data_IF_007092508456
#
_entry.id   IF_007092508456
#
_cell.length_a   1.000
_cell.length_b   1.000
_cell.length_c   1.000
_cell.angle_alpha   90.00
_cell.angle_beta   90.00
_cell.angle_gamma   90.00
#
_symmetry.space_group_name_H-M   'P 1'
#
loop_
_entity.id
_entity.type
_entity.pdbx_description
1 polymer ?
#
# COMPACT_ATOMS: atom_id res chain seq x y z
N UNK A 1 1.88 34.66 -1.68
CA UNK A 1 2.74 33.87 -1.30
C UNK A 1 2.08 32.60 -2.67
N UNK A 2 3.19 32.68 -3.31
CA UNK A 2 2.93 31.64 -4.63
C UNK A 2 3.00 30.31 -4.71
N UNK A 3 2.13 29.88 -4.77
CA UNK A 3 1.68 28.22 -4.41
C UNK A 3 2.63 27.43 -6.19
N UNK A 4 3.59 26.95 -5.72
CA UNK A 4 4.47 26.28 -6.74
C UNK A 4 3.29 25.14 -7.41
N UNK A 5 2.90 25.22 -9.27
CA UNK A 5 2.38 24.71 -9.72
C UNK A 5 3.17 23.58 -9.89
N UNK A 6 2.60 22.21 -9.05
CA UNK A 6 3.39 20.79 -9.43
C UNK A 6 3.06 20.46 -10.91
N UNK A 7 4.56 20.35 -11.45
CA UNK A 7 4.76 19.61 -12.78
C UNK A 7 3.61 18.12 -12.83
N UNK A 8 2.40 18.87 -13.65
CA UNK A 8 1.94 17.58 -14.67
C UNK A 8 2.92 16.65 -14.87
N UNK A 9 3.54 15.35 -14.09
CA UNK A 9 4.45 14.20 -14.94
C UNK A 9 3.62 13.77 -16.62
N UNK A 10 3.30 13.76 -17.97
CA UNK A 10 2.97 13.73 -18.53
C UNK A 10 2.31 12.26 -18.68
N UNK A 11 1.56 11.54 -18.05
CA UNK A 11 0.72 10.12 -18.56
C UNK A 11 0.33 9.82 -19.55
N UNK A 12 0.88 10.94 -20.68
CA UNK A 12 0.00 10.69 -22.19
C UNK A 12 0.67 10.11 -23.15
N UNK A 13 1.61 9.46 -22.90
CA UNK A 13 3.13 8.51 -23.76
C UNK A 13 3.50 7.43 -22.79
N UNK A 14 2.75 6.67 -22.14
CA UNK A 14 2.75 5.26 -21.32
C UNK A 14 2.21 4.42 -21.95
N UNK A 15 1.70 4.64 -23.30
CA UNK A 15 0.74 3.43 -23.78
C UNK A 15 1.59 2.29 -23.77
N UNK A 16 3.08 2.22 -24.38
CA UNK A 16 3.98 1.21 -24.76
C UNK A 16 4.17 0.21 -23.84
N UNK A 17 5.09 0.71 -22.76
CA UNK A 17 5.19 -0.37 -21.54
C UNK A 17 4.18 -0.60 -20.51
N UNK A 18 3.42 0.78 -20.16
CA UNK A 18 1.96 -0.02 -19.76
C UNK A 18 0.62 0.53 -20.65
N UNK A 19 0.43 -0.86 -21.34
CA UNK A 19 -0.65 -1.01 -22.13
C UNK A 19 -1.92 -0.33 -21.73
N UNK A 20 -3.18 0.04 -22.28
CA UNK A 20 -4.17 0.34 -21.76
C UNK A 20 -4.71 -0.90 -20.95
N UNK A 21 -4.21 -1.48 -20.58
CA UNK A 21 -4.25 -3.16 -19.76
C UNK A 21 -2.69 -3.65 -19.06
N UNK A 22 -2.14 -2.32 -18.63
CA UNK A 22 -0.96 -2.21 -16.93
C UNK A 22 -0.08 -3.23 -17.29
N UNK A 23 0.09 -3.97 -18.27
CA UNK A 23 1.25 -5.27 -18.23
C UNK A 23 2.25 -4.05 -18.33
N UNK A 24 3.86 -4.82 -17.50
CA UNK A 24 4.97 -4.36 -17.19
C UNK A 24 5.96 -5.18 -18.17
N UNK A 25 6.21 -4.68 -19.44
CA UNK A 25 7.23 -5.37 -20.16
C UNK A 25 8.74 -5.11 -19.46
N UNK A 26 9.41 -6.49 -19.08
CA UNK A 26 10.91 -5.96 -18.59
C UNK A 26 11.75 -6.64 -20.06
N UNK A 27 12.88 -6.27 -19.93
CA UNK A 27 13.96 -6.43 -21.03
C UNK A 27 13.96 -8.00 -21.94
N UNK A 28 13.83 -8.10 -22.72
CA UNK A 28 13.89 -9.35 -23.80
C UNK A 28 12.25 -10.41 -23.68
N UNK A 29 11.05 -9.59 -23.05
CA UNK A 29 9.72 -9.99 -23.66
C UNK A 29 9.33 -10.69 -22.93
N UNK A 30 9.95 -11.18 -21.47
CA UNK A 30 9.64 -11.59 -20.29
C UNK A 30 8.56 -10.72 -19.78
N UNK A 31 7.24 -11.17 -20.05
CA UNK A 31 5.75 -10.54 -19.58
C UNK A 31 5.92 -11.15 -18.04
N UNK A 32 5.94 -10.29 -16.53
CA UNK A 32 5.50 -10.16 -15.68
C UNK A 32 4.03 -9.97 -15.40
N UNK A 33 3.54 -10.86 -16.05
CA UNK A 33 1.98 -11.48 -15.80
C UNK A 33 0.97 -9.93 -16.61
N UNK A 34 -0.08 -9.92 -17.09
CA UNK A 34 -0.87 -9.18 -17.72
C UNK A 34 -1.79 -7.89 -16.34
N UNK A 35 -0.76 -7.94 -15.88
CA UNK A 35 -1.61 -6.52 -15.19
C UNK A 35 -2.17 -5.45 -15.35
N UNK A 36 -3.80 -6.21 -15.59
CA UNK A 36 -4.59 -4.74 -16.26
C UNK A 36 -4.85 -3.81 -15.01
N UNK A 37 -4.12 -3.07 -15.07
CA UNK A 37 -4.55 -2.12 -13.96
C UNK A 37 -5.24 -0.82 -14.43
N UNK A 38 -5.63 -0.32 -13.81
CA UNK A 38 -6.51 1.64 -14.02
C UNK A 38 -5.94 2.04 -13.29
N UNK A 39 -5.66 3.14 -13.42
CA UNK A 39 -4.93 4.68 -12.90
C UNK A 39 -6.50 5.12 -12.66
N UNK A 40 -6.36 5.04 -11.21
CA UNK A 40 -7.45 6.31 -10.31
C UNK A 40 -6.52 7.56 -10.62
N UNK A 41 -6.81 8.67 -10.02
CA UNK A 41 -6.50 10.18 -10.35
C UNK A 41 -4.57 10.09 -9.67
N UNK A 42 -4.39 8.94 -9.38
CA UNK A 42 -2.80 8.84 -8.56
C UNK A 42 -2.50 7.43 -8.54
N UNK A 43 -3.44 6.56 -8.01
CA UNK A 43 -3.22 4.72 -7.39
C UNK A 43 -3.29 4.06 -8.64
N UNK A 44 -2.47 2.89 -8.51
CA UNK A 44 -2.33 1.74 -9.47
C UNK A 44 -3.94 0.90 -8.62
N UNK A 45 -4.48 0.63 -9.71
CA UNK A 45 -5.67 0.19 -9.30
C UNK A 45 -6.13 -1.19 -10.13
N UNK A 46 -6.69 -2.33 -9.65
CA UNK A 46 -6.57 -3.96 -9.98
C UNK A 46 -7.49 -4.46 -10.49
N UNK A 47 -8.17 -4.56 -8.43
CA UNK A 47 -9.49 -5.02 -8.27
C UNK A 47 -9.81 -3.69 -7.31
N UNK A 48 -11.34 -4.17 -7.20
CA UNK A 48 -11.78 -3.59 -5.94
C UNK A 48 -11.58 -4.03 -4.56
N UNK A 49 -11.32 -5.14 -4.59
CA UNK A 49 -11.29 -5.92 -3.20
C UNK A 49 -9.63 -6.09 -2.70
N UNK A 50 -8.99 -5.28 -1.93
CA UNK A 50 -7.31 -5.59 -1.16
C UNK A 50 -6.67 -5.22 -2.09
N UNK A 51 -6.98 -4.31 -2.88
CA UNK A 51 -6.22 -3.47 -3.79
C UNK A 51 -4.99 -2.66 -3.19
N UNK A 52 -4.55 -2.23 -2.50
CA UNK A 52 -3.21 -2.51 -1.62
C UNK A 52 -1.92 -3.50 -2.14
N UNK A 53 -2.54 -4.82 -1.98
CA UNK A 53 -2.18 -6.05 -2.24
C UNK A 53 -0.72 -5.93 -3.74
N UNK A 54 -1.54 -5.08 -4.48
CA UNK A 54 -1.05 -4.99 -6.16
C UNK A 54 0.29 -3.14 -5.62
N UNK A 55 -0.63 -2.44 -4.86
CA UNK A 55 0.20 -1.35 -5.08
C UNK A 55 1.13 -1.43 -4.20
N UNK A 56 1.43 -2.42 -3.24
CA UNK A 56 2.39 -2.72 -2.21
C UNK A 56 3.42 -3.36 -3.55
N UNK A 57 3.15 -4.90 -3.86
CA UNK A 57 4.23 -5.87 -4.62
C UNK A 57 4.66 -5.23 -5.67
N UNK A 58 3.98 -4.41 -6.61
CA UNK A 58 4.01 -3.42 -8.08
C UNK A 58 4.90 -2.76 -7.36
N UNK A 59 4.72 -1.45 -5.79
CA UNK A 59 6.10 -0.86 -5.97
C UNK A 59 6.98 -1.38 -5.81
N UNK A 60 7.22 -2.44 -5.11
CA UNK A 60 8.79 -3.06 -4.81
C UNK A 60 9.59 -4.03 -5.90
N UNK A 61 8.53 -4.12 -7.32
CA UNK A 61 8.74 -4.82 -8.03
C UNK A 61 9.60 -3.78 -9.17
N UNK A 62 8.59 -2.79 -8.75
CA UNK A 62 9.45 -1.26 -10.05
C UNK A 62 10.42 -0.72 -8.80
N UNK A 63 11.21 -1.03 -7.96
CA UNK A 63 12.23 -0.15 -7.08
C UNK A 63 13.21 -1.55 -7.35
N UNK A 64 12.74 -2.69 -6.84
CA UNK A 64 13.49 -3.97 -7.35
C UNK A 64 14.42 -4.30 -8.89
N UNK A 65 13.68 -3.72 -9.95
CA UNK A 65 13.90 -3.33 -11.51
C UNK A 65 14.98 -2.31 -11.47
N UNK A 66 14.52 -1.09 -10.69
CA UNK A 66 15.05 0.03 -10.72
C UNK A 66 16.14 0.39 -10.24
N UNK A 67 16.87 -0.76 -8.86
CA UNK A 67 18.03 -1.22 -8.70
C UNK A 67 18.81 -1.76 -9.88
N UNK A 68 18.23 -2.74 -10.49
CA UNK A 68 18.74 -3.78 -11.38
C UNK A 68 18.94 -2.61 -12.75
N UNK A 69 18.55 -2.00 -13.78
CA UNK A 69 18.81 -1.22 -14.25
C UNK A 69 19.89 0.00 -13.96
N UNK A 70 19.87 0.50 -12.61
CA UNK A 70 20.81 1.14 -12.05
C UNK A 70 22.06 0.29 -12.39
N UNK A 71 22.50 -0.84 -11.87
CA UNK A 71 23.33 -1.64 -11.91
C UNK A 71 24.18 -1.87 -12.84
N UNK A 72 23.29 -2.59 -13.87
CA UNK A 72 23.52 -2.55 -15.20
C UNK A 72 23.75 -1.58 -16.08
N UNK A 73 23.75 -0.32 -15.76
CA UNK A 73 23.92 1.08 -16.99
C UNK A 73 23.30 0.88 -17.81
N UNK A 74 21.85 0.51 -17.80
CA UNK A 74 20.75 0.24 -18.98
C UNK A 74 19.52 0.45 -18.54
N UNK A 75 18.81 1.46 -19.42
CA UNK A 75 17.34 1.55 -19.60
C UNK A 75 16.34 0.64 -20.11
N UNK A 76 15.35 1.14 -20.35
CA UNK A 76 14.06 0.26 -21.27
C UNK A 76 13.81 0.76 -22.14
N UNK A 77 13.23 0.49 -23.85
CA UNK A 77 12.73 1.44 -24.58
C UNK A 77 11.57 0.49 -24.87
N UNK A 78 10.34 1.07 -24.48
CA UNK A 78 9.31 0.28 -24.79
C UNK A 78 8.61 0.95 -25.94
N UNK A 79 8.52 0.37 -27.10
CA UNK A 79 7.76 1.29 -28.21
C UNK A 79 7.96 2.92 -28.65
N UNK A 80 9.25 2.93 -28.11
CA UNK A 80 10.01 4.65 -28.44
C UNK A 80 9.82 5.22 -27.46
N UNK A 81 9.22 4.71 -26.18
CA UNK A 81 9.67 5.74 -24.84
C UNK A 81 10.59 4.92 -23.63
N UNK A 82 11.65 6.22 -23.59
CA UNK A 82 12.48 5.25 -22.57
C UNK A 82 11.72 5.51 -21.44
N UNK A 83 12.43 4.24 -20.79
CA UNK A 83 12.17 4.31 -19.01
C UNK A 83 13.52 4.30 -18.34
N UNK A 84 13.88 5.12 -17.58
CA UNK A 84 14.46 5.09 -16.46
C UNK A 84 14.66 4.37 -15.41
N UNK A 85 15.94 4.10 -14.64
CA UNK A 85 15.64 3.68 -13.06
C UNK A 85 14.79 5.03 -12.18
N UNK A 86 15.16 5.98 -12.62
CA UNK A 86 14.34 7.21 -11.85
C UNK A 86 12.99 6.86 -11.77
N UNK A 87 12.12 7.28 -13.26
CA UNK A 87 10.91 6.94 -13.91
C UNK A 87 10.30 6.20 -12.68
N UNK A 88 10.88 5.08 -12.73
CA UNK A 88 10.45 3.58 -11.94
C UNK A 88 10.54 4.08 -10.38
N UNK A 89 11.23 4.77 -9.69
CA UNK A 89 11.11 4.83 -8.49
C UNK A 89 10.37 6.07 -8.03
N UNK A 90 10.25 7.21 -8.81
CA UNK A 90 9.21 8.04 -8.82
C UNK A 90 7.38 7.59 -8.91
N UNK A 91 7.40 6.39 -9.57
CA UNK A 91 6.23 5.72 -9.72
C UNK A 91 6.11 4.80 -7.93
N UNK A 92 6.91 4.65 -8.09
CA UNK A 92 6.83 3.31 -6.81
C UNK A 92 6.46 3.93 -5.83
N UNK A 93 7.73 6.03 -5.29
CA UNK A 93 7.55 6.54 -4.45
C UNK A 93 5.93 6.77 -3.97
N UNK A 94 5.59 7.54 -5.50
CA UNK A 94 4.03 7.99 -5.24
C UNK A 94 3.06 7.39 -5.04
N UNK A 95 2.99 5.89 -5.58
CA UNK A 95 2.07 4.53 -4.59
C UNK A 95 2.38 4.49 -2.86
N UNK A 96 3.92 4.49 -2.77
CA UNK A 96 4.02 4.39 -1.61
C UNK A 96 3.08 5.44 -0.09
N UNK A 97 3.64 6.99 -1.05
CA UNK A 97 3.34 8.24 -0.31
C UNK A 97 1.78 8.61 -0.06
N UNK A 98 1.10 7.53 -1.53
CA UNK A 98 -0.25 7.61 -1.31
C UNK A 98 -0.73 6.89 0.11
N UNK A 99 -0.68 5.72 -0.14
CA UNK A 99 -0.56 4.99 1.28
C UNK A 99 -0.48 5.45 2.23
N UNK A 100 0.84 6.16 2.47
CA UNK A 100 0.57 6.95 3.75
C UNK A 100 0.29 8.12 4.09
N UNK A 101 -1.06 8.40 3.01
CA UNK A 101 -1.67 9.71 3.50
C UNK A 101 -1.75 10.64 2.22
N UNK A 102 -0.73 10.66 1.12
CA UNK A 102 -0.90 11.66 0.15
C UNK A 102 -1.90 11.41 -0.78
N UNK A 103 -3.10 11.46 -0.37
CA UNK A 103 -4.18 11.07 -0.94
C UNK A 103 -5.54 11.53 -0.63
N UNK A 104 -6.88 11.51 -1.32
CA UNK A 104 -7.78 12.73 -1.42
C UNK A 104 -8.27 13.25 -0.06
N UNK A 105 -8.27 11.93 0.54
CA UNK A 105 -8.81 11.61 2.20
C UNK A 105 -7.94 11.80 2.53
N UNK A 106 -6.56 12.23 2.43
CA UNK A 106 -4.98 12.63 3.75
C UNK A 106 -5.37 11.27 5.15
N UNK A 107 -5.76 10.21 4.74
CA UNK A 107 -5.43 9.26 5.76
C UNK A 107 -4.73 8.63 5.00
N UNK A 108 -3.65 7.79 6.38
CA UNK A 108 -2.88 6.60 6.08
C UNK A 108 -3.62 5.65 5.44
N UNK A 109 -3.51 4.53 5.13
CA UNK A 109 -4.02 3.41 4.87
C UNK A 109 -2.92 1.81 5.71
N UNK A 110 -2.04 3.15 6.36
CA UNK A 110 -0.89 2.25 7.69
C UNK A 110 -1.67 2.36 9.00
N UNK A 111 -2.24 1.93 9.24
CA UNK A 111 -2.98 2.03 10.93
C UNK A 111 -1.81 2.00 11.96
N UNK A 112 -1.69 3.27 12.23
CA UNK A 112 -0.98 4.03 13.85
C UNK A 112 0.13 5.03 13.31
N UNK A 113 0.01 4.68 11.37
CA UNK A 113 0.74 6.45 10.78
C UNK A 113 0.16 7.48 10.76
N UNK A 114 1.17 8.14 10.77
CA UNK A 114 0.55 9.82 10.92
C UNK A 114 -0.94 10.21 11.59
N UNK A 115 -1.54 11.06 11.03
CA UNK A 115 -2.49 11.94 11.82
C UNK A 115 -4.09 10.97 11.74
N UNK A 116 -3.98 10.61 10.50
CA UNK A 116 -5.83 10.12 10.26
C UNK A 116 -5.47 8.38 9.68
N UNK A 117 -5.89 7.58 10.75
CA UNK A 117 -5.90 6.37 9.94
C UNK A 117 -7.10 5.69 10.18
N UNK A 118 -7.44 4.12 9.69
CA UNK A 118 -8.37 3.55 9.63
C UNK A 118 -8.45 3.06 11.36
N UNK A 119 -9.77 3.20 11.92
CA UNK A 119 -9.79 2.92 13.40
C UNK A 119 -10.88 1.27 13.92
N UNK A 120 -11.28 1.14 12.31
CA UNK A 120 -12.33 -0.31 12.50
C UNK A 120 -12.01 -0.96 11.58
N UNK A 121 -10.41 -1.14 11.42
CA UNK A 121 -10.33 -2.29 10.46
C UNK A 121 -10.74 -3.90 10.68
N UNK A 122 -11.02 -4.75 9.92
CA UNK A 122 -11.75 -5.98 9.80
C UNK A 122 -10.87 -7.31 10.19
N UNK A 123 -10.52 -7.09 11.73
CA UNK A 123 -9.41 -7.90 12.42
C UNK A 123 -9.50 -8.42 13.61
N UNK A 124 -10.09 -9.23 13.80
CA UNK A 124 -10.75 -10.23 14.98
C UNK A 124 -9.92 -9.69 16.18
N UNK A 125 -8.56 -9.84 16.12
CA UNK A 125 -7.58 -9.57 17.70
C UNK A 125 -7.35 -8.31 17.82
N UNK A 126 -7.45 -7.08 16.57
CA UNK A 126 -7.73 -5.70 16.97
C UNK A 126 -9.19 -5.36 17.55
N UNK A 127 -10.24 -5.94 16.89
CA UNK A 127 -11.82 -5.91 17.36
C UNK A 127 -11.79 -5.55 19.11
N UNK A 128 -11.78 -6.88 19.02
CA UNK A 128 -11.99 -7.83 20.15
C UNK A 128 -10.99 -7.21 21.72
N UNK A 129 -11.81 -6.93 23.07
CA UNK A 129 -11.13 -7.16 24.07
C UNK A 129 -9.75 -8.07 24.30
N UNK A 130 -9.09 -7.37 24.41
CA UNK A 130 -7.01 -8.37 25.13
C UNK A 130 -7.74 -9.29 26.26
N UNK A 131 -7.34 -10.49 26.08
CA UNK A 131 -7.50 -11.54 27.50
C UNK A 131 -7.02 -10.74 28.62
N UNK A 132 -5.66 -9.66 28.93
CA UNK A 132 -5.86 -8.75 30.39
C UNK A 132 -7.45 -8.14 30.45
N UNK A 133 -7.88 -7.55 29.80
CA UNK A 133 -9.16 -6.94 29.99
C UNK A 133 -10.33 -7.62 30.30
N UNK A 134 -10.70 -8.93 28.94
CA UNK A 134 -11.43 -9.99 29.52
C UNK A 134 -11.03 -11.35 29.35
N UNK A 135 -11.16 -11.37 30.55
CA UNK A 135 -9.85 -13.22 30.77
C UNK A 135 -11.09 -14.31 30.16
N UNK A 136 -12.53 -14.24 30.21
CA UNK A 136 -13.66 -14.73 29.67
C UNK A 136 -13.53 -15.81 28.32
N UNK A 137 -13.94 -16.56 28.05
CA UNK A 137 -14.53 -16.85 26.71
C UNK A 137 -15.47 -16.18 25.71
N UNK A 138 -15.09 -15.45 24.66
CA UNK A 138 -15.87 -14.73 23.99
C UNK A 138 -16.60 -15.56 23.18
N UNK A 139 -18.50 -15.70 23.16
CA UNK A 139 -18.61 -16.76 22.22
C UNK A 139 -18.52 -16.31 20.63
N UNK A 140 -18.84 -17.30 19.67
CA UNK A 140 -19.11 -16.82 18.65
C UNK A 140 -19.76 -15.65 17.85
N UNK A 141 -21.32 -16.04 18.48
CA UNK A 141 -22.24 -15.11 18.06
C UNK A 141 -22.47 -13.52 18.81
N UNK A 142 -21.33 -13.23 20.11
CA UNK A 142 -20.88 -12.07 21.08
C UNK A 142 -20.32 -11.56 19.66
N UNK A 143 -19.13 -12.06 19.03
CA UNK A 143 -18.32 -11.43 17.98
C UNK A 143 -19.13 -10.56 17.05
N UNK A 144 -20.87 -10.79 16.56
CA UNK A 144 -21.07 -9.54 15.28
C UNK A 144 -21.36 -8.89 16.46
N UNK A 145 -21.51 -8.19 17.48
CA UNK A 145 -22.09 -7.63 17.89
C UNK A 145 -20.80 -6.37 18.18
N UNK A 146 -19.93 -6.92 18.04
CA UNK A 146 -18.29 -6.13 17.91
C UNK A 146 -18.31 -5.51 16.45
N UNK A 147 -18.66 -6.75 15.67
CA UNK A 147 -18.38 -6.12 14.07
C UNK A 147 -19.50 -5.06 13.53
N UNK A 148 -20.41 -5.02 14.42
CA UNK A 148 -21.64 -3.99 13.90
C UNK A 148 -21.22 -2.59 14.78
N UNK A 149 -20.46 -2.75 15.61
CA UNK A 149 -20.17 -1.52 16.66
C UNK A 149 -19.45 -0.40 16.00
N UNK A 150 -19.85 1.05 16.02
CA UNK A 150 -19.33 2.25 15.67
C UNK A 150 -18.00 2.40 16.29
N UNK A 151 -17.78 1.67 17.33
CA UNK A 151 -16.50 1.86 18.33
C UNK A 151 -15.69 1.83 17.59
N UNK A 152 -14.10 2.37 17.74
CA UNK A 152 -12.82 2.38 17.38
C UNK A 152 -12.20 0.87 18.15
N UNK A 153 -11.37 0.07 17.05
CA UNK A 153 -11.38 -1.40 17.53
C UNK A 153 -9.93 -1.05 19.18
N UNK A 154 -10.31 -1.48 19.98
CA UNK A 154 -9.60 -1.74 21.23
C UNK A 154 -8.14 -1.71 21.35
N UNK A 155 -7.32 -2.66 20.20
CA UNK A 155 -6.15 -2.86 20.06
C UNK A 155 -5.81 -2.03 18.54
N UNK A 156 -5.04 -1.32 18.83
CA UNK A 156 -4.91 -0.61 17.67
C UNK A 156 -3.49 -1.89 16.63
N UNK A 157 -3.45 -2.21 15.61
CA UNK A 157 -3.15 -3.30 15.32
C UNK A 157 -1.90 -2.46 14.09
N UNK A 158 -0.91 -1.84 14.89
CA UNK A 158 0.33 -0.80 14.47
C UNK A 158 0.49 -1.73 12.97
N UNK A 159 0.64 -0.62 12.29
CA UNK A 159 1.67 -0.92 11.24
C UNK A 159 0.97 -1.98 9.93
N UNK A 160 -0.12 -1.98 10.38
CA UNK A 160 -0.81 -2.92 9.21
C UNK A 160 -1.63 -1.99 8.36
N UNK A 161 -1.80 -3.26 6.89
CA UNK A 161 -1.89 -2.07 5.85
C UNK A 161 -3.49 -2.78 5.67
N UNK A 162 -4.36 -1.93 5.32
CA UNK A 162 -5.73 -2.33 4.74
C UNK A 162 -5.86 -2.72 3.61
N UNK A 163 -6.63 -3.49 2.99
CA UNK A 163 -7.36 -3.49 1.67
C UNK A 163 -7.22 -2.36 0.74
N UNK A 164 -7.60 -0.76 1.26
CA UNK A 164 -7.15 0.23 0.88
C UNK A 164 -8.58 0.96 0.39
N UNK A 165 -8.49 2.08 -0.34
CA UNK A 165 -9.61 2.65 -0.80
C UNK A 165 -10.41 1.89 -2.29
N UNK A 166 -11.79 1.95 -2.22
CA UNK A 166 -12.17 1.85 -3.83
C UNK A 166 -11.88 2.24 -5.17
N UNK A 167 -12.21 1.88 -6.56
CA UNK A 167 -12.08 2.74 -7.46
C UNK A 167 -12.21 4.30 -7.70
N UNK A 168 -12.79 4.81 -6.71
CA UNK A 168 -13.32 6.14 -6.65
C UNK A 168 -12.16 6.99 -5.27
N UNK A 169 -11.17 6.22 -4.62
CA UNK A 169 -10.66 6.83 -3.68
C UNK A 169 -11.65 6.93 -2.45
N UNK A 170 -12.73 5.93 -2.29
CA UNK A 170 -13.56 5.80 -1.08
C UNK A 170 -13.12 4.98 -0.19
N UNK A 171 -13.14 5.27 1.24
CA UNK A 171 -12.83 4.08 2.60
C UNK A 171 -14.09 4.66 3.60
N UNK A 172 -14.85 3.71 3.61
CA UNK A 172 -15.49 4.09 4.41
C UNK A 172 -15.25 3.67 6.31
N UNK A 173 -13.94 3.14 6.48
CA UNK A 173 -13.74 2.44 7.63
C UNK A 173 -14.60 1.59 8.36
N UNK A 174 -15.23 0.83 7.74
CA UNK A 174 -16.30 0.15 8.62
C UNK A 174 -15.69 -1.61 8.71
N UNK A 175 -15.84 -2.31 9.77
CA UNK A 175 -15.71 -3.46 9.98
C UNK A 175 -16.21 -4.53 8.83
N UNK A 176 -17.50 -4.42 8.60
CA UNK A 176 -17.91 -5.10 7.73
C UNK A 176 -17.47 -5.32 6.64
N UNK A 177 -17.19 -4.02 6.07
CA UNK A 177 -16.12 -4.03 4.73
C UNK A 177 -15.23 -5.15 4.46
N UNK A 178 -14.88 -5.93 4.40
CA UNK A 178 -13.41 -6.85 4.62
C UNK A 178 -12.88 -6.37 3.51
N UNK A 179 -13.49 -6.44 2.11
CA UNK A 179 -12.71 -6.06 0.47
C UNK A 179 -11.58 -4.64 1.04
N UNK A 180 -12.05 -3.92 1.65
CA UNK A 180 -11.44 -2.63 1.95
C UNK A 180 -10.16 -2.18 3.30
N UNK A 181 -11.59 -3.17 4.23
CA UNK A 181 -10.53 -2.84 5.67
C UNK A 181 -10.02 -3.83 6.17
N UNK A 182 -10.04 -5.15 5.57
CA UNK A 182 -8.89 -6.26 5.67
C UNK A 182 -7.51 -6.18 5.69
N UNK A 183 -7.02 -6.13 6.42
CA UNK A 183 -5.22 -6.37 6.72
C UNK A 183 -4.81 -7.62 6.06
N UNK A 184 -4.06 -7.95 5.51
CA UNK A 184 -3.49 -8.94 4.84
C UNK A 184 -1.88 -9.30 5.52
N UNK A 185 -1.46 -10.12 5.78
CA UNK A 185 -0.21 -10.32 5.33
C UNK A 185 1.02 -10.00 3.75
N UNK A 186 0.41 -10.72 2.86
CA UNK A 186 0.55 -10.17 1.78
C UNK A 186 0.31 -8.63 1.02
N UNK A 187 -0.10 -8.35 1.54
CA UNK A 187 0.10 -6.66 1.42
C UNK A 187 1.09 -5.96 1.86
N UNK A 188 1.39 -6.80 3.52
CA UNK A 188 2.94 -6.37 4.35
C UNK A 188 3.89 -6.64 4.27
N UNK A 189 4.37 -7.76 3.42
CA UNK A 189 5.56 -8.03 3.23
C UNK A 189 6.06 -7.60 2.39
N UNK A 190 5.86 -7.23 0.85
CA UNK A 190 6.64 -6.77 0.00
C UNK A 190 6.80 -5.26 0.64
N UNK A 191 5.42 -4.37 0.95
CA UNK A 191 5.68 -3.29 1.66
C UNK A 191 7.00 -3.08 2.23
N UNK A 192 7.29 -3.85 3.22
CA UNK A 192 9.06 -3.57 3.92
C UNK A 192 9.87 -3.33 3.00
N UNK A 193 9.83 -4.28 2.20
CA UNK A 193 11.07 -3.99 1.16
C UNK A 193 11.07 -2.79 0.32
N UNK A 194 10.12 -2.30 0.07
CA UNK A 194 9.83 -0.47 -0.43
C UNK A 194 10.11 0.11 0.37
N UNK A 195 9.71 0.08 1.38
CA UNK A 195 10.01 1.60 2.42
C UNK A 195 11.03 0.95 3.30
N UNK A 196 12.25 -0.09 2.97
CA UNK A 196 13.79 -0.02 3.01
C UNK A 196 14.58 0.68 2.10
N UNK A 197 13.90 -0.01 0.73
CA UNK A 197 14.84 0.75 -0.18
C UNK A 197 14.67 2.42 -0.10
N UNK A 198 13.39 2.87 -0.24
CA UNK A 198 12.50 4.17 0.18
C UNK A 198 13.84 5.15 1.52
N UNK A 199 13.47 4.29 2.47
CA UNK A 199 14.04 4.92 3.56
C UNK A 199 15.57 5.59 3.15
N UNK A 200 16.36 4.39 2.75
CA UNK A 200 17.80 4.47 1.87
C UNK A 200 18.31 5.18 1.18
N UNK A 201 17.18 5.20 0.18
CA UNK A 201 17.79 6.28 -1.20
C UNK A 201 17.06 7.31 -1.22
N UNK A 202 16.33 8.02 0.07
CA UNK A 202 15.49 9.52 0.13
C UNK A 202 16.39 10.09 1.30
N UNK A 203 17.05 9.42 2.24
CA UNK A 203 17.69 9.78 3.74
C UNK A 203 17.08 11.18 4.31
N UNK A 204 15.55 11.22 4.39
CA UNK A 204 14.78 11.96 5.15
C UNK A 204 13.45 11.72 4.95
N UNK A 205 13.27 10.66 4.84
CA UNK A 205 11.94 9.62 5.40
C UNK A 205 12.11 9.25 6.67
N UNK A 206 12.21 10.58 7.76
CA UNK A 206 11.95 11.10 8.95
C UNK A 206 11.64 9.25 9.60
N UNK A 207 12.51 9.30 11.24
CA UNK A 207 12.50 8.29 12.18
C UNK A 207 11.41 7.77 12.49
N UNK A 208 10.46 8.33 12.03
CA UNK A 208 8.60 7.52 12.37
C UNK A 208 8.75 6.38 11.45
N UNK A 209 9.62 6.10 10.12
CA UNK A 209 8.95 5.13 9.69
C UNK A 209 9.91 3.84 9.76
N UNK A 210 11.57 4.03 10.34
CA UNK A 210 12.18 2.98 10.63
C UNK A 210 12.01 2.37 12.25
N UNK A 211 10.96 2.75 13.21
CA UNK A 211 10.04 2.16 14.16
C UNK A 211 9.35 1.70 13.54
N UNK A 212 8.53 1.78 12.38
CA UNK A 212 7.40 0.87 11.94
C UNK A 212 7.84 -0.16 10.99
N UNK A 213 8.83 -0.11 10.39
CA UNK A 213 9.35 -1.01 9.26
C UNK A 213 9.50 -2.02 10.13
N UNK A 214 10.19 -2.32 11.65
CA UNK A 214 10.86 -3.08 12.52
C UNK A 214 9.17 -3.62 13.28
N UNK A 215 8.57 -3.35 13.24
CA UNK A 215 6.74 -3.36 13.83
C UNK A 215 6.33 -4.16 13.19
N UNK A 216 6.17 -4.31 11.45
CA UNK A 216 6.02 -4.88 10.42
C UNK A 216 6.30 -6.45 10.95
N UNK A 217 7.74 -6.53 11.09
CA UNK A 217 8.45 -7.82 10.82
C UNK A 217 7.94 -9.03 12.14
N UNK A 218 7.63 -7.69 13.03
CA UNK A 218 7.11 -8.84 14.22
C UNK A 218 5.40 -9.50 14.32
N UNK A 219 4.91 -9.67 12.93
CA UNK A 219 3.51 -10.36 12.82
C UNK A 219 3.37 -11.80 12.80
N UNK A 220 4.54 -12.86 13.41
CA UNK A 220 4.41 -14.00 13.46
C UNK A 220 4.97 -14.51 14.71
N UNK A 221 4.80 -13.76 16.20
CA UNK A 221 4.70 -14.51 17.22
C UNK A 221 3.99 -13.52 18.39
N UNK A 222 3.01 -13.91 18.56
CA UNK A 222 2.00 -13.42 19.79
C UNK A 222 0.66 -13.41 19.39
N UNK A 223 0.07 -14.36 19.12
CA UNK A 223 -1.29 -14.72 19.06
C UNK A 223 -1.64 -16.27 18.95
N UNK A 224 -1.18 -16.91 19.70
CA UNK A 224 -2.19 -18.34 20.13
C UNK A 224 -2.40 -18.39 21.79
#
# INVERSE_FOLDING_TARGET
MRLHRGTKIPVASSESCFNNRGAMLLHRGTILQNFDFKLTLTLLFKMNDSNMQYVTSTSFLLLTYAKYLTTSHTVVNCGGTIITPKSLKTIAKQQVDYLLGDNPLKMSYMVGFGTRYPQRIHHRGSSLPSIAVHPGKIQCSEGFSVMDSQSPNPNILVGTVVGGPDLHDSFPDERSDYEQSEPATYINAPLVGALAYLAHSFGQLQRALLQHVLCISCFNYSSL
#
